data_IF_390785441064
#
_entry.id   IF_390785441064
#
_cell.length_a   1.000
_cell.length_b   1.000
_cell.length_c   1.000
_cell.angle_alpha   90.00
_cell.angle_beta   90.00
_cell.angle_gamma   90.00
#
_symmetry.space_group_name_H-M   'P 1'
#
loop_
_entity.id
_entity.type
_entity.pdbx_description
1 polymer ?
#
# COMPACT_ATOMS: atom_id res chain seq x y z
N UNK A 1 -4.63 -21.70 9.45
CA UNK A 1 -5.51 -20.26 8.00
C UNK A 1 -4.44 -20.61 6.84
N UNK A 2 -4.93 -20.49 5.86
CA UNK A 2 -4.69 -20.31 4.33
C UNK A 2 -4.70 -18.67 4.10
N UNK A 3 -3.89 -18.27 3.49
CA UNK A 3 -3.52 -16.75 2.88
C UNK A 3 -5.73 -16.43 3.11
N UNK A 4 -5.85 -16.92 1.68
CA UNK A 4 -7.41 -17.05 1.14
C UNK A 4 -7.98 -16.90 2.43
N UNK A 5 -8.11 -17.57 3.24
CA UNK A 5 -9.08 -17.45 4.74
C UNK A 5 -8.80 -16.37 5.55
N UNK A 6 -7.25 -16.10 5.87
CA UNK A 6 -6.45 -14.62 6.47
C UNK A 6 -7.10 -13.24 5.64
N UNK A 7 -6.86 -13.33 4.28
CA UNK A 7 -7.22 -11.80 3.40
C UNK A 7 -8.27 -10.90 3.75
N UNK A 8 -9.38 -11.46 4.59
CA UNK A 8 -10.53 -10.46 5.06
C UNK A 8 -10.48 -10.20 6.10
N UNK A 9 -9.59 -10.09 6.59
CA UNK A 9 -9.39 -9.97 8.49
C UNK A 9 -8.44 -8.67 7.89
N UNK A 10 -7.77 -8.87 6.98
CA UNK A 10 -6.64 -7.53 6.54
C UNK A 10 -7.35 -6.38 6.54
N UNK A 11 -8.62 -6.34 6.17
CA UNK A 11 -9.50 -5.06 6.19
C UNK A 11 -9.24 -4.67 7.55
N UNK A 12 -9.29 -5.04 8.31
CA UNK A 12 -9.35 -4.73 10.25
C UNK A 12 -7.97 -3.86 10.72
N UNK A 13 -7.33 -4.10 9.66
CA UNK A 13 -5.58 -4.22 10.32
C UNK A 13 -5.29 -2.54 9.73
N UNK A 14 -3.66 -2.24 9.89
CA UNK A 14 -3.08 -1.12 9.00
C UNK A 14 -3.10 -1.33 7.43
N UNK A 15 -3.26 0.06 6.63
CA UNK A 15 -3.36 0.51 5.76
C UNK A 15 -2.38 -0.36 4.85
N UNK A 16 -1.28 -0.93 4.74
CA UNK A 16 -0.95 -1.69 4.11
C UNK A 16 -0.95 -2.97 4.11
N UNK A 17 -1.62 -3.61 5.37
CA UNK A 17 -2.38 -4.96 5.10
C UNK A 17 -3.84 -4.82 4.60
N UNK A 18 -4.69 -3.86 4.49
CA UNK A 18 -5.90 -3.28 4.12
C UNK A 18 -5.60 -3.18 2.34
N UNK A 19 -4.18 -2.56 2.02
CA UNK A 19 -4.03 -2.51 0.27
C UNK A 19 -4.05 -4.12 -0.25
N UNK A 20 -3.56 -5.30 0.39
CA UNK A 20 -3.89 -6.75 -0.15
C UNK A 20 -4.83 -7.21 -0.36
N UNK A 21 -6.09 -6.35 0.16
CA UNK A 21 -7.27 -6.72 -0.29
C UNK A 21 -8.29 -5.80 -1.17
N UNK A 22 -9.21 -6.36 -2.19
CA UNK A 22 -9.45 -5.22 -3.38
C UNK A 22 -10.19 -4.23 -2.69
N UNK A 23 -11.26 -4.40 -1.94
CA UNK A 23 -12.17 -2.98 -1.09
C UNK A 23 -11.35 -2.76 -0.45
N UNK A 24 -10.02 -2.40 -0.37
CA UNK A 24 -9.21 -1.21 0.19
C UNK A 24 -9.23 -0.13 -1.00
N UNK A 25 -9.40 -0.45 -2.26
CA UNK A 25 -9.24 0.42 -3.36
C UNK A 25 -10.81 0.83 -3.73
N UNK A 26 -11.59 0.27 -3.26
CA UNK A 26 -13.32 0.69 -3.50
C UNK A 26 -13.68 1.55 -2.06
N UNK A 27 -13.07 1.35 -0.83
CA UNK A 27 -13.54 2.25 0.19
C UNK A 27 -12.73 3.01 0.30
N UNK A 28 -11.53 3.49 -0.31
CA UNK A 28 -10.64 4.72 0.54
C UNK A 28 -10.30 5.57 -1.15
N UNK A 29 -11.13 6.51 -1.32
CA UNK A 29 -10.91 7.45 -2.56
C UNK A 29 -9.99 7.98 -2.37
N UNK A 30 -9.52 8.05 -0.97
CA UNK A 30 -8.29 9.23 -0.71
C UNK A 30 -6.85 8.28 -0.89
N UNK A 31 -7.24 7.34 -0.75
CA UNK A 31 -6.02 5.78 -1.15
C UNK A 31 -5.35 6.19 -2.43
N UNK A 32 -6.88 5.83 -3.33
CA UNK A 32 -6.63 5.48 -4.57
C UNK A 32 -6.09 7.01 -5.22
N UNK A 33 -6.59 8.05 -4.45
CA UNK A 33 -6.12 9.60 -5.09
C UNK A 33 -4.31 9.48 -4.68
N UNK A 34 -4.24 8.99 -3.53
CA UNK A 34 -2.57 9.21 -3.25
C UNK A 34 -1.47 8.32 -4.30
N UNK A 35 -1.97 7.06 -4.58
CA UNK A 35 -2.22 6.00 -5.28
C UNK A 35 -1.25 6.68 -6.57
N UNK A 36 -2.65 7.60 -7.27
CA UNK A 36 -2.52 8.06 -8.79
C UNK A 36 -1.20 9.31 -8.61
N UNK A 37 -1.01 9.97 -7.36
CA UNK A 37 -0.72 11.06 -7.79
C UNK A 37 0.51 10.80 -7.48
N UNK A 38 0.92 9.53 -6.48
CA UNK A 38 2.51 9.59 -6.57
C UNK A 38 2.57 7.90 -7.11
N UNK A 39 2.15 7.50 -8.24
CA UNK A 39 2.76 6.26 -9.08
C UNK A 39 3.14 5.25 -8.51
N UNK A 40 2.49 4.86 -7.08
CA UNK A 40 3.34 3.81 -6.48
C UNK A 40 2.47 2.63 -6.84
N UNK A 41 3.25 1.18 -6.85
CA UNK A 41 2.20 0.48 -7.31
C UNK A 41 1.60 -0.53 -6.55
N UNK A 42 0.42 0.13 -5.89
CA UNK A 42 -0.26 -0.61 -4.74
C UNK A 42 -1.05 -1.68 -5.94
N UNK A 43 -1.16 -2.79 -5.64
CA UNK A 43 -2.25 -3.61 -6.00
C UNK A 43 -3.07 -5.03 -5.21
N UNK A 44 -4.20 -5.38 -5.27
CA UNK A 44 -4.62 -6.35 -4.10
C UNK A 44 -3.66 -7.42 -4.49
N UNK A 45 -3.45 -8.38 -3.86
CA UNK A 45 -2.66 -9.56 -4.07
C UNK A 45 -3.92 -10.90 -3.53
N UNK A 46 -3.89 -11.83 -4.40
CA UNK A 46 -5.12 -12.90 -4.53
C UNK A 46 -4.26 -14.25 -4.32
N UNK A 47 -3.28 -14.13 -4.28
CA UNK A 47 -2.11 -15.47 -3.72
C UNK A 47 -1.25 -15.11 -3.40
N UNK A 48 -0.67 -14.71 -2.44
CA UNK A 48 0.57 -14.54 -1.75
C UNK A 48 2.27 -15.23 -1.91
N UNK A 49 2.24 -15.17 -3.20
CA UNK A 49 3.57 -15.85 -4.01
C UNK A 49 4.65 -15.27 -3.26
N UNK A 50 6.30 -15.54 -3.16
CA UNK A 50 7.40 -15.33 -2.89
C UNK A 50 7.57 -13.76 -4.07
N UNK A 51 7.06 -13.63 -5.26
CA UNK A 51 7.27 -12.68 -5.85
C UNK A 51 6.37 -11.13 -4.91
N UNK A 52 5.67 -11.84 -4.87
CA UNK A 52 4.44 -10.93 -3.92
C UNK A 52 5.28 -9.79 -3.09
N UNK A 53 5.61 -10.63 -2.09
CA UNK A 53 6.49 -10.40 -1.19
C UNK A 53 7.90 -9.22 -1.51
N UNK A 54 8.46 -9.72 -2.95
CA UNK A 54 9.60 -8.75 -3.71
C UNK A 54 9.11 -7.69 -3.70
N UNK A 55 7.80 -7.33 -4.31
CA UNK A 55 6.81 -6.55 -4.54
C UNK A 55 6.47 -5.38 -3.83
N UNK A 56 6.00 -5.72 -3.17
CA UNK A 56 5.66 -5.37 -1.51
C UNK A 56 6.61 -4.85 -0.72
N UNK A 57 7.87 -5.73 -0.58
CA UNK A 57 8.79 -5.22 -0.01
C UNK A 57 9.82 -3.77 -0.69
N UNK A 58 9.23 -3.64 -2.03
CA UNK A 58 10.24 -2.76 -2.92
C UNK A 58 9.38 -1.49 -2.97
N UNK A 59 8.22 -1.75 -2.64
CA UNK A 59 6.65 -0.63 -2.61
C UNK A 59 6.76 -0.09 -1.22
N UNK A 60 7.54 -1.05 -0.41
CA UNK A 60 7.30 -0.13 1.02
C UNK A 60 8.43 0.87 0.96
N UNK A 61 9.78 0.45 0.69
CA UNK A 61 11.05 1.24 0.16
C UNK A 61 10.44 2.70 -0.76
N UNK A 62 10.06 2.68 -1.60
CA UNK A 62 9.65 3.83 -2.53
C UNK A 62 8.31 4.29 -1.28
N UNK A 63 7.56 4.47 -0.86
CA UNK A 63 6.66 4.43 0.00
C UNK A 63 7.46 5.38 1.04
N UNK A 64 8.81 4.76 1.30
CA UNK A 64 9.43 5.76 2.33
C UNK A 64 10.14 6.59 1.73
N UNK A 65 10.84 6.60 0.92
CA UNK A 65 11.63 7.51 0.31
C UNK A 65 10.52 8.44 0.12
N UNK A 66 9.60 8.39 -0.64
CA UNK A 66 8.46 9.35 -1.18
C UNK A 66 8.14 10.15 0.70
N UNK A 67 7.56 9.63 1.65
CA UNK A 67 7.03 10.29 2.64
C UNK A 67 8.08 11.14 3.49
N UNK A 68 9.86 10.56 3.45
CA UNK A 68 10.45 11.02 3.78
C UNK A 68 11.45 12.20 3.04
N UNK A 69 11.02 12.46 1.84
CA UNK A 69 11.86 13.02 0.86
C UNK A 69 12.25 14.48 1.31
N UNK A 70 13.51 14.81 1.29
CA UNK A 70 13.98 16.19 1.54
C UNK A 70 12.86 17.45 1.01
N UNK A 71 12.76 16.82 -0.16
CA UNK A 71 12.07 18.26 -1.05
C UNK A 71 10.57 18.34 -0.20
N UNK A 72 10.20 17.17 0.11
CA UNK A 72 8.75 17.18 0.04
C UNK A 72 8.29 17.69 2.27
N UNK A 73 9.38 17.65 2.66
CA UNK A 73 9.61 18.18 4.15
C UNK A 73 9.86 19.52 4.01
N UNK A 74 11.00 19.97 2.99
CA UNK A 74 11.07 21.29 2.92
C UNK A 74 9.78 22.35 2.48
N UNK A 75 9.16 22.30 1.57
CA UNK A 75 7.81 22.47 1.44
C UNK A 75 6.95 23.10 2.22
N UNK A 76 6.63 22.41 3.08
CA UNK A 76 5.93 22.23 4.38
C UNK A 76 6.75 22.84 5.40
N UNK A 77 8.07 23.60 5.55
CA UNK A 77 8.01 24.78 6.38
C UNK A 77 7.77 26.22 6.39
N UNK A 78 6.43 26.16 6.99
CA UNK A 78 6.49 28.20 7.29
C UNK A 78 7.31 28.92 8.11
#
# INVERSE_FOLDING_TARGET
MTYAQKRPHYLKQNPLAQSLHEDFYRNNPGARRAIKDTGLPFASVEEFMPEDLRKRSKLYCQLADHIWSPSRLSANTC
#
